data_IF_889891483264
#
_entry.id   IF_889891483264
#
_cell.length_a   1.000
_cell.length_b   1.000
_cell.length_c   1.000
_cell.angle_alpha   90.00
_cell.angle_beta   90.00
_cell.angle_gamma   90.00
#
_symmetry.space_group_name_H-M   'P 1'
#
loop_
_entity.id
_entity.type
_entity.pdbx_description
1 polymer ?
#
# COMPACT_ATOMS: atom_id res chain seq x y z
N UNK A 1 18.46 -40.23 -21.93
CA UNK A 1 18.84 -38.88 -21.98
C UNK A 1 17.31 -38.44 -22.73
N UNK A 2 16.33 -38.00 -21.86
CA UNK A 2 16.04 -37.00 -20.72
C UNK A 2 17.20 -36.33 -20.68
N UNK A 3 16.38 -34.61 -21.20
CA UNK A 3 16.38 -33.79 -20.23
C UNK A 3 15.78 -32.66 -20.93
N UNK A 4 14.58 -31.44 -20.56
CA UNK A 4 14.58 -30.62 -20.84
C UNK A 4 12.76 -30.93 -21.67
N UNK A 5 11.85 -31.89 -20.90
CA UNK A 5 10.39 -31.57 -20.86
C UNK A 5 10.09 -30.93 -19.90
N UNK A 6 10.52 -29.78 -19.50
CA UNK A 6 9.69 -28.87 -17.99
C UNK A 6 8.40 -29.33 -18.15
N UNK A 7 7.97 -30.17 -17.32
CA UNK A 7 6.57 -30.10 -16.84
C UNK A 7 5.63 -28.28 -16.94
N UNK A 8 5.44 -27.89 -18.44
CA UNK A 8 4.62 -26.37 -18.31
C UNK A 8 3.36 -26.57 -17.18
N UNK A 9 2.74 -27.58 -17.15
CA UNK A 9 1.60 -27.84 -16.64
C UNK A 9 1.32 -27.60 -15.31
N UNK A 10 2.27 -28.71 -14.27
CA UNK A 10 2.55 -28.21 -13.10
C UNK A 10 2.95 -26.50 -12.73
N UNK A 11 3.66 -25.96 -13.88
CA UNK A 11 3.80 -24.55 -13.41
C UNK A 11 3.09 -23.50 -13.81
N UNK A 12 1.97 -23.69 -14.55
CA UNK A 12 0.93 -23.03 -14.14
C UNK A 12 -0.56 -23.30 -13.63
N UNK A 13 -0.21 -24.38 -12.93
CA UNK A 13 -1.27 -24.79 -12.05
C UNK A 13 -0.69 -24.14 -10.11
N UNK A 14 0.51 -24.20 -9.97
CA UNK A 14 1.86 -23.46 -9.21
C UNK A 14 1.35 -22.09 -9.22
N UNK A 15 1.40 -21.92 -10.59
CA UNK A 15 1.45 -20.34 -10.67
C UNK A 15 0.10 -19.26 -10.40
N UNK A 16 -0.95 -20.22 -10.70
CA UNK A 16 -2.47 -19.69 -10.42
C UNK A 16 -3.04 -20.06 -9.17
N UNK A 17 -2.46 -20.70 -8.23
CA UNK A 17 -2.38 -20.84 -7.01
C UNK A 17 -1.60 -19.90 -5.91
N UNK A 18 -0.59 -19.42 -6.66
CA UNK A 18 0.25 -18.39 -6.34
C UNK A 18 -0.43 -16.82 -5.60
N UNK A 19 -1.05 -16.86 -7.14
CA UNK A 19 -1.99 -16.01 -7.43
C UNK A 19 -3.15 -16.21 -6.60
N UNK A 20 -3.66 -17.33 -6.36
CA UNK A 20 -4.87 -17.16 -5.13
C UNK A 20 -4.96 -16.17 -3.79
N UNK A 21 -3.70 -16.13 -3.37
CA UNK A 21 -3.29 -15.49 -2.00
C UNK A 21 -3.04 -16.47 -1.00
N UNK A 22 -3.96 -17.70 -0.80
CA UNK A 22 -4.16 -18.53 0.19
C UNK A 22 -2.51 -19.21 -0.05
N UNK A 23 -1.79 -19.42 -0.94
CA UNK A 23 -0.80 -19.85 -0.90
C UNK A 23 0.38 -19.13 -0.42
N UNK A 24 -0.10 -18.08 -0.40
CA UNK A 24 1.05 -16.71 -0.30
C UNK A 24 1.19 -16.72 1.55
N UNK A 25 -0.31 -16.69 1.97
CA UNK A 25 -0.22 -16.81 3.80
C UNK A 25 0.30 -17.83 3.81
N UNK A 26 -0.14 -18.65 3.36
CA UNK A 26 0.46 -20.62 4.04
C UNK A 26 1.68 -20.37 4.21
N UNK A 27 2.58 -19.89 2.99
CA UNK A 27 4.21 -19.75 2.57
C UNK A 27 5.07 -18.48 3.99
N UNK A 28 3.97 -17.65 4.28
CA UNK A 28 4.03 -16.47 5.15
C UNK A 28 4.09 -17.12 6.57
N UNK A 29 3.12 -17.90 6.76
CA UNK A 29 2.75 -18.53 8.26
C UNK A 29 4.02 -19.50 8.57
N UNK A 30 4.41 -19.81 7.35
CA UNK A 30 5.22 -21.57 7.46
C UNK A 30 6.88 -20.53 7.92
N UNK A 31 7.04 -19.22 7.33
CA UNK A 31 8.35 -18.83 7.44
C UNK A 31 8.23 -17.81 8.86
N UNK A 32 7.28 -17.38 8.84
CA UNK A 32 6.85 -17.22 10.65
C UNK A 32 7.47 -17.85 11.64
N UNK A 33 7.12 -19.01 11.63
CA UNK A 33 6.94 -20.33 12.54
C UNK A 33 8.69 -20.29 12.27
N UNK A 34 8.93 -20.89 11.55
CA UNK A 34 10.35 -21.33 11.40
C UNK A 34 11.44 -20.28 12.03
N UNK A 35 10.73 -19.17 12.45
CA UNK A 35 11.72 -17.34 12.97
C UNK A 35 13.07 -17.37 12.21
N UNK A 36 13.02 -17.62 10.61
CA UNK A 36 14.17 -17.12 9.66
C UNK A 36 14.05 -15.92 9.59
N UNK A 37 12.62 -14.78 9.77
CA UNK A 37 12.54 -13.56 9.61
C UNK A 37 13.90 -12.72 10.26
N UNK A 38 14.42 -12.23 10.62
CA UNK A 38 14.96 -10.86 11.06
C UNK A 38 15.12 -9.46 10.46
N UNK A 39 15.25 -8.65 11.10
CA UNK A 39 15.39 -7.42 11.26
C UNK A 39 15.69 -7.08 9.46
N UNK A 40 17.03 -7.39 9.70
CA UNK A 40 17.89 -7.15 8.13
C UNK A 40 17.40 -7.51 6.97
N UNK A 41 16.67 -8.92 7.24
CA UNK A 41 15.76 -9.50 6.12
C UNK A 41 14.42 -8.73 5.40
N UNK A 42 13.80 -8.10 6.51
CA UNK A 42 12.68 -7.04 6.45
C UNK A 42 13.27 -6.01 6.12
N UNK A 43 14.37 -4.91 6.32
CA UNK A 43 15.21 -4.04 5.49
C UNK A 43 15.67 -4.36 4.75
N UNK A 44 16.14 -5.79 4.08
CA UNK A 44 16.18 -5.67 2.87
C UNK A 44 15.43 -5.79 2.16
N UNK A 45 14.39 -6.53 2.22
CA UNK A 45 12.84 -6.51 1.30
C UNK A 45 12.57 -5.11 1.05
N UNK A 46 12.68 -3.97 2.04
CA UNK A 46 12.15 -3.10 2.35
C UNK A 46 13.01 -1.90 1.01
N UNK A 47 13.90 -1.88 1.36
CA UNK A 47 15.03 -1.26 0.39
C UNK A 47 14.73 -2.22 -1.21
N UNK A 48 14.84 -3.26 -1.28
CA UNK A 48 14.44 -3.59 -2.80
C UNK A 48 12.98 -3.24 -2.80
N UNK A 49 11.98 -3.26 -2.37
CA UNK A 49 10.41 -2.30 -2.85
C UNK A 49 10.77 -1.20 -3.18
N UNK A 50 11.76 -0.53 -2.39
CA UNK A 50 11.89 1.29 -2.59
C UNK A 50 12.37 1.62 -3.76
N UNK A 51 13.50 0.56 -4.44
CA UNK A 51 14.08 1.22 -5.68
C UNK A 51 13.54 -0.04 -6.05
N UNK A 52 12.72 -0.85 -7.03
CA UNK A 52 12.09 -1.18 -7.63
C UNK A 52 10.89 0.52 -8.08
N UNK A 53 10.43 0.42 -6.60
CA UNK A 53 9.45 1.82 -6.95
C UNK A 53 9.72 3.13 -7.62
N UNK A 54 10.74 3.77 -7.60
CA UNK A 54 11.75 4.87 -7.73
C UNK A 54 12.01 4.21 -9.10
N UNK A 55 11.86 3.36 -9.72
CA UNK A 55 12.80 2.73 -11.17
C UNK A 55 10.63 2.60 -11.63
N UNK A 56 9.89 2.64 -11.18
CA UNK A 56 8.26 2.66 -11.60
C UNK A 56 8.29 1.52 -11.81
N UNK A 57 9.03 -0.12 -11.78
CA UNK A 57 8.76 -1.20 -11.76
C UNK A 57 7.76 -1.02 -10.89
N UNK A 58 5.99 -0.86 -10.80
CA UNK A 58 5.13 -0.56 -9.74
C UNK A 58 4.69 -1.95 -9.20
N UNK A 59 4.53 -3.14 -10.23
CA UNK A 59 3.92 -4.23 -10.02
C UNK A 59 4.94 -5.03 -9.18
N UNK A 60 6.19 -5.24 -9.70
CA UNK A 60 7.22 -5.52 -8.71
C UNK A 60 7.30 -5.08 -7.13
N UNK A 61 7.88 -3.75 -7.01
CA UNK A 61 7.59 -3.14 -5.65
C UNK A 61 6.22 -3.72 -4.88
N UNK A 62 4.68 -3.67 -5.62
CA UNK A 62 3.61 -3.98 -5.16
C UNK A 62 3.76 -5.66 -4.61
N UNK A 63 4.09 -6.46 -4.94
CA UNK A 63 4.68 -7.61 -4.89
C UNK A 63 5.35 -7.60 -3.69
N UNK A 64 6.28 -7.35 -3.27
CA UNK A 64 7.63 -7.09 -2.29
C UNK A 64 6.96 -5.87 -1.13
N UNK A 65 5.95 -5.11 -1.21
CA UNK A 65 5.54 -4.20 -0.04
C UNK A 65 4.21 -5.49 0.34
N UNK A 66 3.59 -6.00 -0.67
CA UNK A 66 2.45 -7.24 0.00
C UNK A 66 3.41 -8.29 1.27
N UNK A 67 4.43 -8.96 0.55
CA UNK A 67 5.18 -9.65 1.13
C UNK A 67 5.86 -8.84 2.51
N UNK A 68 6.16 -7.72 2.87
CA UNK A 68 6.53 -6.98 3.79
C UNK A 68 5.50 -6.55 4.55
N UNK A 69 4.47 -6.16 4.28
CA UNK A 69 3.66 -6.14 5.12
C UNK A 69 3.00 -7.25 6.06
N UNK A 70 2.99 -8.49 5.17
CA UNK A 70 2.73 -9.32 5.61
C UNK A 70 3.61 -9.90 7.05
N UNK A 71 5.06 -10.27 6.46
CA UNK A 71 5.77 -10.69 7.52
C UNK A 71 6.22 -9.59 8.40
N UNK A 72 5.81 -8.31 8.09
CA UNK A 72 6.18 -6.80 9.43
C UNK A 72 4.87 -6.04 9.68
N UNK A 73 3.71 -6.78 10.26
CA UNK A 73 2.64 -6.19 10.31
C UNK A 73 2.22 -5.12 11.62
N UNK A 74 3.74 -4.93 12.01
CA UNK A 74 3.40 -3.28 13.09
C UNK A 74 4.33 -2.38 12.41
N UNK A 75 4.89 -2.10 11.03
CA UNK A 75 5.82 -1.60 10.57
C UNK A 75 4.58 -0.41 9.04
N UNK A 76 4.40 0.75 9.48
CA UNK A 76 2.76 0.89 8.38
C UNK A 76 3.86 1.51 7.37
N UNK A 77 5.13 1.42 6.93
CA UNK A 77 5.59 1.49 5.85
C UNK A 77 5.11 0.59 4.85
N UNK A 78 4.97 -0.73 4.85
CA UNK A 78 4.03 -1.73 3.53
C UNK A 78 2.82 -0.97 3.15
N UNK A 79 2.00 -1.20 4.55
CA UNK A 79 0.49 -0.53 3.79
C UNK A 79 0.66 1.15 3.08
N UNK A 80 1.59 1.69 4.21
CA UNK A 80 1.88 3.38 3.29
C UNK A 80 1.78 3.27 1.67
N UNK A 81 2.99 2.52 1.41
CA UNK A 81 3.75 1.63 0.13
C UNK A 81 2.74 1.93 -0.48
N UNK A 82 1.94 0.42 -0.33
CA UNK A 82 1.14 0.24 -1.40
C UNK A 82 -0.33 1.17 -1.15
N UNK A 83 -0.46 1.89 -0.69
CA UNK A 83 -1.20 2.91 -0.74
C UNK A 83 -1.10 4.06 -1.77
N UNK A 84 0.14 4.30 -1.83
CA UNK A 84 0.92 5.29 -3.08
C UNK A 84 1.04 4.65 -4.42
N UNK A 85 1.25 3.03 -4.27
CA UNK A 85 1.52 2.52 -5.61
C UNK A 85 0.17 2.39 -6.18
N UNK A 86 -1.12 2.76 -5.17
CA UNK A 86 -2.34 2.37 -5.79
C UNK A 86 -2.74 3.61 -6.19
N UNK A 87 -2.70 5.03 -5.50
CA UNK A 87 -2.77 6.06 -5.42
C UNK A 87 -2.44 6.47 -7.31
N UNK A 88 -0.86 6.06 -7.34
CA UNK A 88 -0.34 6.49 -9.12
C UNK A 88 -1.06 5.60 -10.13
N UNK A 89 -2.16 4.37 -9.48
CA UNK A 89 -2.24 3.49 -10.71
C UNK A 89 -3.88 4.21 -10.43
N UNK A 90 -4.21 5.38 -10.00
CA UNK A 90 -5.51 5.66 -9.93
C UNK A 90 -6.72 4.24 -9.38
N UNK A 91 -6.47 3.61 -8.63
CA UNK A 91 -6.87 2.20 -8.19
C UNK A 91 -7.77 3.03 -6.45
N UNK A 92 -8.33 4.26 -6.21
CA UNK A 92 -8.34 4.62 -4.84
C UNK A 92 -9.27 3.79 -4.34
N UNK A 93 -9.98 3.15 -4.60
CA UNK A 93 -10.77 2.18 -3.54
C UNK A 93 -9.46 0.94 -2.88
N UNK A 94 -8.78 0.29 -3.63
CA UNK A 94 -7.21 -0.30 -2.92
C UNK A 94 -6.69 0.58 -1.96
N UNK A 95 -6.27 2.00 -2.72
CA UNK A 95 -5.60 3.08 -1.91
C UNK A 95 -5.85 3.33 -0.70
N UNK A 96 -7.66 3.56 -0.81
CA UNK A 96 -8.27 3.79 0.99
C UNK A 96 -8.51 2.53 1.49
N UNK A 97 -8.39 1.43 0.92
CA UNK A 97 -8.31 -0.01 2.45
C UNK A 97 -7.03 0.28 2.69
N UNK A 98 -5.53 0.63 2.13
CA UNK A 98 -4.57 0.38 2.54
C UNK A 98 -4.23 1.40 3.65
N UNK A 99 -4.89 2.87 3.25
CA UNK A 99 -4.92 4.05 4.23
C UNK A 99 -5.53 4.00 5.20
N UNK A 100 -6.91 3.07 5.44
CA UNK A 100 -7.45 3.03 6.52
C UNK A 100 -6.84 2.16 7.48
N UNK A 101 -5.85 1.31 6.90
CA UNK A 101 -4.69 0.11 7.51
C UNK A 101 -3.65 1.62 8.44
N UNK A 102 -2.99 1.89 7.87
CA UNK A 102 -2.32 3.27 8.24
C UNK A 102 -2.56 3.89 9.36
N UNK A 103 -3.46 4.61 9.43
CA UNK A 103 -4.32 5.56 9.83
C UNK A 103 -4.35 5.01 11.12
N UNK A 104 -4.30 3.77 11.47
CA UNK A 104 -3.83 2.81 12.77
C UNK A 104 -2.88 2.82 13.44
N UNK A 105 -1.46 3.34 12.86
CA UNK A 105 -0.50 2.89 13.45
C UNK A 105 -0.57 4.48 13.97
N UNK A 106 0.31 4.12 15.39
CA UNK A 106 0.59 5.72 15.84
C UNK A 106 2.05 6.04 15.23
N UNK A 107 2.84 5.73 14.66
CA UNK A 107 4.04 5.54 14.02
C UNK A 107 4.14 6.58 12.60
N UNK A 108 2.56 6.40 12.12
CA UNK A 108 2.32 6.74 10.79
C UNK A 108 1.75 8.67 10.85
N UNK A 109 2.49 9.23 9.78
CA UNK A 109 1.74 10.83 9.94
C UNK A 109 0.37 10.58 9.04
N UNK A 110 -0.67 10.75 10.54
CA UNK A 110 -2.25 11.16 10.48
C UNK A 110 -2.47 12.07 9.43
N UNK A 111 -1.85 13.11 9.60
CA UNK A 111 -2.34 14.08 8.52
C UNK A 111 -2.14 14.10 7.35
N UNK A 112 -1.20 13.76 7.18
CA UNK A 112 -0.23 12.88 5.75
C UNK A 112 -1.49 11.80 5.20
N UNK A 113 -1.58 11.15 5.88
CA UNK A 113 -2.89 9.77 5.39
C UNK A 113 -3.97 10.26 5.54
N UNK A 114 -4.53 11.19 6.27
CA UNK A 114 -6.24 11.82 5.86
C UNK A 114 -5.97 12.84 4.50
N UNK A 115 -5.43 13.22 4.76
CA UNK A 115 -4.98 14.07 3.49
C UNK A 115 -5.59 13.26 1.95
N UNK A 116 -4.32 12.09 1.96
CA UNK A 116 -4.58 11.21 0.84
C UNK A 116 -5.77 10.44 1.16
N UNK A 117 -6.90 9.89 2.02
CA UNK A 117 -7.99 9.50 2.07
C UNK A 117 -8.88 10.36 1.42
N UNK A 118 -8.86 11.43 2.03
CA UNK A 118 -9.70 12.70 1.53
C UNK A 118 -9.53 12.89 -0.09
N UNK A 119 -8.63 12.47 -0.43
CA UNK A 119 -8.47 12.35 -1.62
C UNK A 119 -8.43 10.96 -2.58
N UNK A 120 -8.80 10.08 -2.20
CA UNK A 120 -9.15 8.95 -2.57
C UNK A 120 -10.90 8.98 -2.84
N UNK A 121 -12.03 9.49 -1.37
CA UNK A 121 -13.20 9.76 -1.54
C UNK A 121 -13.40 10.75 -2.57
N UNK A 122 -13.04 11.93 -2.71
CA UNK A 122 -12.96 12.92 -3.54
C UNK A 122 -12.67 12.08 -5.16
N UNK A 123 -12.47 11.25 -5.18
CA UNK A 123 -11.88 10.68 -6.71
C UNK A 123 -13.01 9.65 -7.02
N UNK A 124 -13.62 9.20 -5.59
CA UNK A 124 -14.39 8.14 -5.88
C UNK A 124 -16.05 9.05 -6.08
N UNK A 125 -15.87 10.37 -5.84
CA UNK A 125 -16.66 11.01 -6.06
C UNK A 125 -18.15 11.02 -4.82
N UNK A 126 -17.21 10.42 -3.21
CA UNK A 126 -17.99 9.93 -2.24
C UNK A 126 -17.59 11.97 -1.61
N UNK A 127 -18.57 12.70 -2.06
CA UNK A 127 -17.93 14.37 -1.45
C UNK A 127 -18.13 14.75 -0.14
N UNK A 128 -19.26 14.21 0.78
CA UNK A 128 -19.39 14.03 1.68
C UNK A 128 -18.54 13.50 2.76
N UNK A 129 -18.20 12.50 2.43
CA UNK A 129 -17.02 11.23 3.45
C UNK A 129 -15.65 11.87 3.26
N UNK A 130 -15.19 12.70 1.88
CA UNK A 130 -14.22 13.51 1.71
C UNK A 130 -13.76 14.62 2.33
N UNK A 131 -15.11 15.50 2.49
CA UNK A 131 -15.17 16.77 3.13
C UNK A 131 -15.22 16.32 5.28
N UNK A 132 -15.68 15.12 5.08
CA UNK A 132 -16.07 14.83 6.65
C UNK A 132 -14.08 14.13 7.06
N UNK A 133 -13.67 13.79 6.22
CA UNK A 133 -12.05 13.34 6.46
C UNK A 133 -11.35 14.72 6.94
N UNK A 134 -11.34 15.68 5.25
CA UNK A 134 -11.12 16.88 5.07
C UNK A 134 -10.94 17.54 6.45
N UNK A 135 -11.98 17.64 7.10
CA UNK A 135 -12.30 18.92 8.29
C UNK A 135 -11.22 18.92 9.34
N UNK A 136 -10.82 17.89 9.24
CA UNK A 136 -10.03 17.29 10.50
C UNK A 136 -8.38 17.25 10.39
N UNK A 137 -8.23 17.80 9.18
CA UNK A 137 -6.51 17.87 8.88
C UNK A 137 -5.93 19.10 9.57
N UNK A 138 -4.98 19.49 9.92
CA UNK A 138 -4.22 19.97 10.73
C UNK A 138 -3.01 20.01 9.29
N UNK A 139 -3.03 20.69 8.39
CA UNK A 139 -3.04 21.86 7.29
C UNK A 139 -1.52 22.19 8.30
N UNK A 140 -1.18 22.88 8.62
CA UNK A 140 0.20 23.09 9.65
C UNK A 140 1.62 21.75 9.85
N UNK A 141 0.52 20.48 9.80
CA UNK A 141 1.83 19.11 9.74
C UNK A 141 1.98 18.88 8.53
N UNK A 142 1.55 19.21 7.68
CA UNK A 142 1.60 18.66 6.15
C UNK A 142 3.20 19.03 5.67
N UNK A 143 3.84 18.23 4.82
CA UNK A 143 4.86 18.15 4.04
C UNK A 143 4.46 19.27 2.54
N UNK A 144 5.52 19.79 2.08
CA UNK A 144 5.10 20.26 0.89
C UNK A 144 4.34 20.14 -0.31
N UNK A 145 4.60 18.51 -0.11
CA UNK A 145 3.73 17.46 -1.44
C UNK A 145 2.16 17.67 -1.09
N UNK A 146 2.45 17.59 0.41
CA UNK A 146 0.59 17.36 0.82
C UNK A 146 0.08 18.74 1.39
N UNK A 147 0.69 19.76 1.58
CA UNK A 147 -0.10 20.70 1.70
C UNK A 147 -0.46 21.40 0.30
N UNK A 148 0.16 21.30 -1.21
CA UNK A 148 -0.49 21.08 -2.42
C UNK A 148 -1.53 20.62 -2.76
N UNK A 149 -1.94 19.06 -2.39
CA UNK A 149 -3.08 18.18 -2.16
C UNK A 149 -3.91 18.64 -1.36
N UNK A 150 -3.85 19.29 -0.43
CA UNK A 150 -4.69 19.73 0.66
C UNK A 150 -5.02 20.96 0.48
N UNK A 151 -4.56 22.10 -0.80
CA UNK A 151 -4.92 23.55 -1.07
C UNK A 151 -6.15 22.74 -2.10
N UNK A 152 -5.34 21.77 -3.41
CA UNK A 152 -6.53 21.45 -4.16
C UNK A 152 -7.65 20.77 -3.65
N UNK A 153 -7.92 20.06 -2.83
CA UNK A 153 -9.08 19.36 -1.94
C UNK A 153 -9.83 21.15 -1.04
N UNK A 154 -9.23 21.76 -1.09
CA UNK A 154 -9.87 22.48 0.04
C UNK A 154 -10.53 23.24 -1.09
N UNK A 155 -9.91 23.75 -2.33
CA UNK A 155 -10.87 24.47 -3.17
C UNK A 155 -12.26 23.79 -4.15
N UNK A 156 -11.54 22.20 -4.37
CA UNK A 156 -12.95 21.13 -4.63
C UNK A 156 -13.86 20.96 -3.78
N UNK A 157 -13.64 20.76 -2.53
CA UNK A 157 -14.98 20.80 -1.12
C UNK A 157 -14.96 21.59 -0.54
N UNK A 158 -14.87 22.86 -1.08
CA UNK A 158 -15.85 24.15 -0.73
C UNK A 158 -17.01 23.90 -0.72
N UNK A 159 -18.09 23.39 -1.67
CA UNK A 159 -19.20 23.34 -2.08
C UNK A 159 -19.70 22.28 -0.39
N UNK A 160 -19.10 21.52 0.09
CA UNK A 160 -19.52 20.84 1.02
C UNK A 160 -19.01 20.82 2.37
N UNK A 161 -18.20 22.09 2.41
CA UNK A 161 -17.61 22.43 3.85
C UNK A 161 -18.41 23.51 4.53
N UNK A 162 -19.56 23.83 4.00
CA UNK A 162 -20.62 24.76 4.50
C UNK A 162 -21.78 23.95 5.74
#
# INVERSE_FOLDING_TARGET
>A
MNEFEVETHKLSEDFFELLEGKVIEEHINKIKKEKKITIEILKELLDLADSLYQKYQLKEAEIIYLAYTGLCPFDHRGPASLASIYLEQAQFQKALDMLNIVKTYPTADFDETLVNMALCHYKLKQYLEAAAVFIIIKAEKLNEFNQKRYEFLRKQLNPYLK
#
